data_IF_677426182164
#
_entry.id   IF_677426182164
#
_cell.length_a   1.000
_cell.length_b   1.000
_cell.length_c   1.000
_cell.angle_alpha   90.00
_cell.angle_beta   90.00
_cell.angle_gamma   90.00
#
_symmetry.space_group_name_H-M   'P 1'
#
loop_
_entity.id
_entity.type
_entity.pdbx_description
1 polymer ?
#
# COMPACT_ATOMS: atom_id res chain seq x y z
N UNK A 1 1.76 16.44 5.64
CA UNK A 1 1.19 15.10 5.14
C UNK A 1 0.68 15.03 4.04
N UNK A 2 -1.13 16.04 3.87
CA UNK A 2 -1.63 15.70 2.94
C UNK A 2 -1.36 17.11 1.99
N UNK A 3 -0.82 18.03 2.49
CA UNK A 3 -0.27 19.46 1.16
C UNK A 3 1.08 18.70 0.37
N UNK A 4 1.73 17.78 1.06
CA UNK A 4 2.99 17.59 0.93
C UNK A 4 2.35 16.39 -0.61
N UNK A 5 1.20 15.64 -0.25
CA UNK A 5 0.79 15.06 -1.50
C UNK A 5 -0.02 15.65 -2.44
N UNK A 6 -0.94 16.87 -2.23
CA UNK A 6 -1.56 17.66 -3.15
C UNK A 6 -0.39 17.99 -3.95
N UNK A 7 0.39 18.27 -3.54
CA UNK A 7 1.81 18.50 -4.33
C UNK A 7 2.46 17.91 -5.62
N UNK A 8 1.58 16.46 -5.72
CA UNK A 8 1.79 15.23 -6.21
C UNK A 8 1.06 14.39 -6.65
N UNK A 9 -0.60 14.29 -6.29
CA UNK A 9 -1.49 13.99 -6.93
C UNK A 9 -2.33 14.64 -8.12
N UNK A 10 -2.30 15.70 -8.55
CA UNK A 10 -2.42 16.18 -9.89
C UNK A 10 -1.28 15.61 -10.91
N UNK A 11 -0.54 15.17 -11.17
CA UNK A 11 -0.26 14.52 -12.15
C UNK A 11 -0.16 12.75 -11.85
N UNK A 12 -0.81 12.25 -10.95
CA UNK A 12 -0.78 11.00 -11.18
C UNK A 12 -1.90 10.61 -12.40
N UNK A 13 -1.92 9.08 -12.65
CA UNK A 13 -2.27 8.17 -13.82
C UNK A 13 -3.05 7.69 -13.46
N UNK A 14 -4.27 7.54 -13.68
CA UNK A 14 -5.02 6.46 -13.84
C UNK A 14 -4.74 5.31 -13.31
N UNK A 15 -4.79 4.19 -12.86
CA UNK A 15 -4.09 2.87 -12.46
C UNK A 15 -5.40 1.59 -12.40
N UNK A 16 -5.18 2.13 -13.64
CA UNK A 16 -6.31 1.17 -14.52
C UNK A 16 -5.28 -0.51 -14.22
N UNK A 17 -6.06 -1.79 -14.86
CA UNK A 17 -5.21 -3.05 -14.68
C UNK A 17 -4.03 -3.20 -15.58
N UNK A 18 -4.09 -2.11 -16.58
CA UNK A 18 -2.96 -2.63 -17.29
C UNK A 18 -1.79 -1.83 -16.72
N UNK A 19 -2.10 -0.62 -15.83
CA UNK A 19 -1.56 0.01 -15.30
C UNK A 19 -0.65 -0.80 -14.07
N UNK A 20 -1.80 -1.66 -12.96
CA UNK A 20 -1.63 -2.52 -11.77
C UNK A 20 -0.46 -3.68 -12.81
N UNK A 21 -0.50 -3.94 -13.60
CA UNK A 21 0.60 -5.26 -14.58
C UNK A 21 1.60 -4.69 -14.79
N UNK A 22 2.10 -2.93 -14.90
CA UNK A 22 3.20 -3.08 -14.89
C UNK A 22 3.12 -1.60 -13.74
N UNK A 23 2.75 -1.89 -12.25
CA UNK A 23 3.14 -1.07 -11.10
C UNK A 23 4.47 -1.59 -10.60
N UNK A 24 5.41 -0.70 -10.51
CA UNK A 24 6.78 -1.35 -10.19
C UNK A 24 7.25 -0.75 -8.69
N UNK A 25 7.72 -1.20 -8.36
CA UNK A 25 8.53 -0.96 -6.79
C UNK A 25 9.14 -0.27 -7.00
N UNK A 26 9.69 0.47 -8.00
CA UNK A 26 10.10 1.88 -7.97
C UNK A 26 9.57 3.32 -7.58
N UNK A 27 10.64 4.17 -6.88
CA UNK A 27 9.73 5.22 -5.93
C UNK A 27 10.56 6.52 -7.09
N UNK A 28 10.16 7.32 -6.83
CA UNK A 28 10.31 8.74 -7.70
C UNK A 28 10.16 9.70 -5.90
N UNK A 29 10.76 10.84 -5.80
CA UNK A 29 10.82 11.59 -4.50
C UNK A 29 10.89 11.17 -3.16
N UNK A 30 11.40 10.13 -2.98
CA UNK A 30 11.51 9.39 -1.85
C UNK A 30 12.02 10.25 -0.62
N UNK A 31 11.27 10.38 0.27
CA UNK A 31 12.33 10.78 0.88
C UNK A 31 11.74 9.94 2.68
N UNK A 32 12.92 8.90 3.32
CA UNK A 32 12.76 8.45 4.57
C UNK A 32 13.37 9.38 5.72
N UNK A 33 12.76 10.26 6.81
CA UNK A 33 13.77 10.57 7.68
C UNK A 33 13.42 9.62 9.05
N UNK A 34 14.48 9.35 9.74
CA UNK A 34 14.39 8.98 10.76
C UNK A 34 15.23 9.54 12.02
N UNK A 35 14.56 10.07 13.27
CA UNK A 35 14.56 10.85 14.18
C UNK A 35 13.88 10.34 15.38
N UNK A 36 13.12 11.46 16.26
CA UNK A 36 11.91 11.39 17.08
C UNK A 36 11.09 10.74 16.53
N UNK A 37 10.58 11.08 15.47
CA UNK A 37 9.39 10.46 14.95
C UNK A 37 9.79 9.89 13.22
N UNK A 38 9.57 8.43 12.81
CA UNK A 38 9.71 8.44 11.36
C UNK A 38 8.76 8.79 9.99
N UNK A 39 9.17 9.75 9.48
CA UNK A 39 8.40 10.11 8.42
C UNK A 39 8.98 9.37 7.25
N UNK A 40 7.97 8.99 6.11
CA UNK A 40 8.40 8.57 5.10
C UNK A 40 7.10 9.27 3.64
N UNK A 41 8.04 9.52 2.65
CA UNK A 41 7.05 9.98 1.74
C UNK A 41 7.18 9.72 0.49
N UNK A 42 6.71 9.33 -0.53
CA UNK A 42 7.10 9.40 -2.43
C UNK A 42 6.39 8.81 -3.27
N UNK A 43 6.40 8.60 -4.51
CA UNK A 43 5.50 8.13 -5.33
C UNK A 43 6.18 7.00 -6.17
N UNK A 44 5.27 6.00 -6.33
CA UNK A 44 5.06 4.78 -6.88
C UNK A 44 5.11 4.86 -8.64
N UNK A 45 5.90 4.38 -9.58
CA UNK A 45 5.68 4.71 -10.73
C UNK A 45 5.48 3.35 -11.35
N UNK A 46 5.04 3.43 -12.29
CA UNK A 46 4.84 2.06 -13.98
C UNK A 46 6.14 1.39 -13.67
N UNK A 47 6.98 0.58 -14.61
CA UNK A 47 8.31 0.61 -15.26
C UNK A 47 8.50 1.17 -16.39
N UNK A 48 7.51 2.44 -16.46
CA UNK A 48 7.43 3.30 -17.69
C UNK A 48 7.64 4.68 -17.18
N UNK A 49 7.79 4.53 -15.83
CA UNK A 49 7.98 6.13 -14.96
C UNK A 49 6.55 6.88 -14.84
N UNK A 50 5.77 6.10 -15.24
CA UNK A 50 4.34 7.09 -15.03
C UNK A 50 4.06 6.95 -13.14
N UNK A 51 3.37 7.82 -13.12
CA UNK A 51 3.63 8.10 -11.52
C UNK A 51 1.88 7.75 -11.14
N UNK A 52 1.59 6.54 -10.35
CA UNK A 52 0.32 6.37 -10.36
C UNK A 52 -0.11 5.84 -8.89
N UNK A 53 0.71 6.21 -7.64
CA UNK A 53 0.61 6.29 -6.68
C UNK A 53 2.03 7.30 -5.70
N UNK A 54 0.94 8.68 -4.87
CA UNK A 54 1.29 8.57 -4.21
C UNK A 54 1.56 8.85 -2.35
N UNK A 55 2.10 8.64 -1.40
CA UNK A 55 2.38 8.07 -0.52
C UNK A 55 2.87 9.59 0.53
N UNK A 56 2.11 9.48 2.03
CA UNK A 56 2.87 10.22 3.41
C UNK A 56 2.53 9.00 4.44
N UNK A 57 3.60 8.95 4.81
CA UNK A 57 3.78 8.00 6.09
C UNK A 57 4.05 9.04 7.33
N UNK A 58 3.47 8.54 8.50
CA UNK A 58 4.08 8.92 10.06
C UNK A 58 4.17 8.08 10.98
N UNK A 59 4.91 7.54 11.86
CA UNK A 59 5.03 6.98 12.59
C UNK A 59 5.34 7.77 14.03
N UNK A 60 4.41 7.69 15.24
CA UNK A 60 5.00 8.26 15.90
C UNK A 60 5.33 7.73 17.17
N UNK A 61 6.09 8.69 18.05
CA UNK A 61 6.89 7.48 19.28
C UNK A 61 6.09 6.43 20.02
N UNK A 62 6.15 5.26 20.08
CA UNK A 62 5.59 4.59 20.96
C UNK A 62 6.12 3.05 21.09
N UNK A 63 6.11 1.76 20.77
CA UNK A 63 6.39 0.60 21.28
C UNK A 63 6.76 0.18 19.53
N UNK A 64 7.67 -0.29 19.39
CA UNK A 64 8.22 -1.08 17.85
C UNK A 64 7.48 -2.00 17.35
N UNK A 65 6.68 -3.01 18.11
CA UNK A 65 6.19 -4.02 18.37
C UNK A 65 4.38 -4.03 18.27
N UNK A 66 4.00 -2.37 18.61
CA UNK A 66 2.86 -1.93 18.84
C UNK A 66 2.99 -0.20 17.81
N UNK A 67 3.07 -0.13 16.98
CA UNK A 67 3.43 1.14 16.16
C UNK A 67 2.21 2.11 16.35
N UNK A 68 2.09 3.72 16.59
CA UNK A 68 1.21 3.92 16.42
C UNK A 68 1.54 4.72 15.22
N UNK A 69 0.93 5.29 13.85
CA UNK A 69 0.85 5.38 12.29
C UNK A 69 -0.20 6.19 11.73
N UNK A 70 -0.20 7.35 11.06
CA UNK A 70 -1.04 7.42 9.96
C UNK A 70 0.03 7.09 8.81
N UNK A 71 -1.31 6.65 7.52
CA UNK A 71 -0.48 6.20 6.43
C UNK A 71 -1.65 7.16 5.63
N UNK A 72 -1.37 8.05 4.34
CA UNK A 72 -2.03 8.65 3.54
C UNK A 72 -1.42 7.58 2.25
N UNK A 73 -2.01 7.13 1.78
CA UNK A 73 -1.89 6.47 0.21
C UNK A 73 -3.09 7.49 -0.73
N UNK A 74 -2.60 7.85 -2.26
CA UNK A 74 -3.36 8.77 -2.92
C UNK A 74 -3.31 7.73 -4.60
N UNK A 75 -4.42 7.21 -5.14
CA UNK A 75 -4.08 7.04 -6.84
C UNK A 75 -4.90 8.64 -7.38
N UNK A 76 -4.67 8.17 -8.33
CA UNK A 76 -5.68 9.58 -9.32
C UNK A 76 -7.35 9.07 -8.91
N UNK A 77 -8.03 7.87 -8.94
CA UNK A 77 -9.21 7.42 -8.46
C UNK A 77 -9.78 7.47 -6.99
N UNK A 78 -8.58 6.93 -5.80
CA UNK A 78 -9.25 6.89 -5.02
C UNK A 78 -8.26 7.62 -3.58
N UNK A 79 -8.60 7.97 -2.52
CA UNK A 79 -7.78 8.02 -1.81
C UNK A 79 -7.81 6.92 -0.53
N UNK A 80 -6.89 6.52 0.02
CA UNK A 80 -6.71 5.61 1.54
C UNK A 80 -5.95 6.07 2.53
N UNK A 81 -6.46 6.42 3.46
CA UNK A 81 -6.07 6.28 4.82
C UNK A 81 -6.08 4.99 5.95
N UNK A 82 -5.03 4.89 6.27
CA UNK A 82 -5.04 4.05 7.45
C UNK A 82 -4.22 4.52 8.86
N UNK A 83 -5.24 4.49 10.03
CA UNK A 83 -5.04 5.18 11.35
C UNK A 83 -4.58 4.06 12.33
N UNK A 84 -3.56 3.64 12.28
CA UNK A 84 -2.68 2.80 13.10
C UNK A 84 -2.94 3.24 14.46
N UNK A 85 -3.07 2.51 15.68
CA UNK A 85 -3.13 2.35 17.00
C UNK A 85 -2.52 1.41 17.42
N UNK A 86 -1.79 0.98 18.46
CA UNK A 86 -1.01 -0.21 18.83
C UNK A 86 -1.01 -1.22 17.81
N UNK A 87 -0.57 -0.93 16.60
CA UNK A 87 -0.22 -1.89 15.23
C UNK A 87 -1.66 -2.27 14.68
N UNK A 88 -2.96 -1.77 15.08
CA UNK A 88 -4.33 -2.11 14.47
C UNK A 88 -4.62 -0.94 13.81
N UNK A 89 -4.94 -1.12 12.39
CA UNK A 89 -5.49 -0.43 11.06
C UNK A 89 -7.03 0.29 11.22
N UNK A 90 -7.09 1.23 11.24
CA UNK A 90 -8.53 1.47 10.30
C UNK A 90 -8.66 1.86 9.44
N UNK A 91 -9.01 1.56 8.15
CA UNK A 91 -8.71 1.83 6.63
C UNK A 91 -9.98 2.82 6.37
N UNK A 92 -9.85 3.61 6.04
CA UNK A 92 -10.75 4.62 5.11
C UNK A 92 -10.48 4.54 3.65
N UNK A 93 -11.73 4.38 2.76
CA UNK A 93 -11.06 4.71 1.39
C UNK A 93 -11.98 5.90 1.10
N UNK A 94 -11.59 6.69 0.63
CA UNK A 94 -12.80 8.23 -0.03
C UNK A 94 -13.42 8.82 1.42
N UNK A 95 -12.54 8.73 2.42
CA UNK A 95 -13.60 9.41 3.68
C UNK A 95 -14.19 8.37 4.34
N UNK A 96 -14.97 7.32 3.72
CA UNK A 96 -15.31 5.94 4.31
C UNK A 96 -14.87 5.15 5.22
N UNK A 97 -15.16 4.73 6.25
CA UNK A 97 -14.97 3.30 7.02
C UNK A 97 -15.37 2.31 6.42
N UNK A 98 -14.05 1.79 6.17
CA UNK A 98 -14.19 0.33 4.91
C UNK A 98 -14.20 -1.12 6.34
N UNK A 99 -13.29 -0.68 6.84
CA UNK A 99 -12.81 -2.20 8.07
C UNK A 99 -11.52 -1.82 9.37
N UNK A 100 -11.44 -2.83 9.94
CA UNK A 100 -9.98 -3.02 11.04
C UNK A 100 -9.19 -3.74 10.77
N UNK A 101 -7.84 -3.18 10.22
CA UNK A 101 -6.75 -4.53 9.61
C UNK A 101 -6.30 -4.72 11.43
N UNK A 102 -6.55 -6.09 10.79
CA UNK A 102 -5.10 -6.74 11.80
C UNK A 102 -3.67 -6.82 11.92
N UNK A 103 -2.48 -7.38 12.72
CA UNK A 103 -1.56 -7.12 12.60
C UNK A 103 -0.78 -8.55 11.13
N UNK A 104 -2.07 -9.73 11.30
CA UNK A 104 -1.83 -10.62 10.13
C UNK A 104 -2.02 -9.79 8.23
N UNK A 105 -2.65 -9.07 8.67
CA UNK A 105 -2.92 -8.47 7.47
C UNK A 105 -3.98 -8.47 6.45
N UNK A 106 -5.20 -9.14 7.69
CA UNK A 106 -6.56 -9.64 7.24
C UNK A 106 -7.46 -8.06 7.81
N UNK A 107 -8.08 -7.86 6.78
CA UNK A 107 -9.03 -6.29 6.92
C UNK A 107 -10.38 -7.26 7.30
N UNK A 108 -11.07 -6.93 7.99
CA UNK A 108 -12.52 -7.39 8.64
C UNK A 108 -13.51 -5.69 8.63
N UNK A 109 -14.33 -6.02 7.49
CA UNK A 109 -15.76 -5.20 7.40
C UNK A 109 -15.92 -4.39 8.65
N UNK A 110 -16.32 -3.01 8.91
CA UNK A 110 -16.82 -2.61 9.69
C UNK A 110 -18.32 -2.84 10.08
N UNK A 111 -19.62 -3.00 9.46
CA UNK A 111 -20.83 -3.63 9.52
C UNK A 111 -20.64 -5.06 9.98
N UNK A 112 -19.58 -5.66 8.93
CA UNK A 112 -19.89 -7.40 9.14
C UNK A 112 -19.34 -8.14 10.36
N UNK A 113 -18.08 -7.14 10.26
CA UNK A 113 -16.75 -8.21 11.15
C UNK A 113 -16.21 -9.39 10.16
N UNK A 114 -16.86 -9.64 9.35
CA UNK A 114 -16.55 -10.76 8.56
C UNK A 114 -14.80 -10.04 7.96
N UNK A 115 -14.51 -11.22 7.22
CA UNK A 115 -12.78 -10.48 7.02
C UNK A 115 -13.28 -10.27 5.36
N UNK A 116 -12.83 -8.77 4.87
CA UNK A 116 -13.08 -8.77 3.30
C UNK A 116 -11.81 -8.97 2.42
N UNK A 117 -10.63 -8.41 3.09
CA UNK A 117 -9.51 -9.44 2.60
C UNK A 117 -8.51 -9.56 3.29
N UNK A 118 -8.02 -10.11 2.59
CA UNK A 118 -6.33 -10.76 3.35
C UNK A 118 -5.23 -11.04 2.64
N UNK A 119 -3.64 -10.26 3.24
CA UNK A 119 -2.90 -10.36 2.49
C UNK A 119 -2.03 -11.54 3.54
N UNK A 120 -1.13 -12.75 2.74
CA UNK A 120 -0.65 -13.48 3.31
C UNK A 120 0.95 -13.35 2.86
N UNK A 121 1.49 -13.27 4.15
CA UNK A 121 2.66 -12.76 4.62
C UNK A 121 3.93 -14.02 4.61
N UNK A 122 3.45 -15.01 4.77
CA UNK A 122 4.21 -16.56 5.24
C UNK A 122 4.88 -17.26 3.92
N UNK A 123 4.16 -17.00 2.83
CA UNK A 123 4.98 -17.09 1.52
C UNK A 123 5.95 -16.59 1.34
N UNK A 124 7.07 -17.09 0.78
CA UNK A 124 8.60 -16.65 0.58
C UNK A 124 8.86 -16.07 -0.89
N UNK A 125 8.49 -15.91 -1.60
CA UNK A 125 8.40 -15.17 -2.59
C UNK A 125 7.75 -14.10 -3.22
N UNK A 126 6.16 -14.22 -3.14
CA UNK A 126 4.79 -13.58 -3.06
C UNK A 126 4.26 -13.69 -2.01
N UNK A 127 3.44 -12.30 -2.45
CA UNK A 127 2.57 -12.46 -0.77
C UNK A 127 1.22 -12.40 -1.60
N UNK A 128 0.36 -13.30 -1.65
CA UNK A 128 -1.14 -13.78 -2.39
C UNK A 128 -2.08 -12.88 -1.77
N UNK A 129 -2.52 -11.83 -2.29
CA UNK A 129 -3.84 -11.05 -1.36
C UNK A 129 -4.97 -12.20 -1.84
N UNK A 130 -6.51 -12.05 -0.86
CA UNK A 130 -7.33 -12.33 -1.08
C UNK A 130 -8.35 -11.65 -0.99
N UNK A 131 -9.34 -11.91 -2.09
CA UNK A 131 -10.69 -10.67 -1.13
C UNK A 131 -11.94 -11.66 -1.35
N UNK A 132 -12.86 -11.39 -0.53
CA UNK A 132 -13.84 -11.98 -0.49
C UNK A 132 -13.43 -14.23 -0.44
N UNK A 133 -12.39 -14.41 -0.19
CA UNK A 133 -11.83 -15.69 0.01
C UNK A 133 -11.41 -16.35 -1.36
N UNK A 134 -11.04 -15.18 -2.23
CA UNK A 134 -11.15 -15.52 -3.78
C UNK A 134 -9.71 -14.84 -3.67
N UNK A 135 -8.41 -15.94 -4.20
CA UNK A 135 -7.00 -15.08 -4.83
C UNK A 135 -7.46 -14.00 -5.39
N UNK A 136 -7.19 -12.64 -5.57
CA UNK A 136 -7.14 -11.96 -6.93
C UNK A 136 -5.66 -11.43 -7.39
N UNK A 137 -4.81 -11.33 -6.83
CA UNK A 137 -3.25 -11.36 -7.20
C UNK A 137 -2.32 -11.71 -5.92
N UNK A 138 -0.79 -11.33 -6.38
CA UNK A 138 0.02 -11.27 -5.24
C UNK A 138 1.10 -10.17 -5.20
N UNK A 139 1.80 -10.01 -4.40
CA UNK A 139 3.05 -8.93 -4.04
C UNK A 139 3.98 -9.68 -4.48
N UNK A 140 4.91 -8.81 -5.41
CA UNK A 140 6.67 -9.46 -5.03
C UNK A 140 6.86 -8.94 -3.59
N UNK A 141 7.13 -10.49 -3.33
CA UNK A 141 8.63 -10.35 -2.10
C UNK A 141 9.44 -9.61 -2.32
N UNK A 142 10.19 -9.31 -3.32
CA UNK A 142 11.62 -9.05 -3.50
C UNK A 142 11.88 -7.94 -3.16
N UNK A 143 13.26 -8.18 -2.66
CA UNK A 143 13.94 -6.89 -1.52
C UNK A 143 15.23 -6.55 -2.22
N UNK A 144 15.62 -7.19 -3.86
CA UNK A 144 16.89 -6.63 -4.70
C UNK A 144 16.85 -5.35 -4.41
N UNK A 145 18.50 -4.87 -4.02
CA UNK A 145 18.84 -3.96 -4.67
C UNK A 145 18.69 -3.19 -5.41
N UNK A 146 17.77 -2.68 -5.79
CA UNK A 146 17.76 -1.90 -7.55
C UNK A 146 18.51 -1.13 -7.61
N UNK A 147 19.24 -1.53 -8.16
CA UNK A 147 20.81 -0.72 -8.73
C UNK A 147 20.28 -0.09 -10.28
N UNK A 148 20.06 1.00 -10.46
CA UNK A 148 20.24 1.44 -11.97
C UNK A 148 18.61 1.38 -12.89
N UNK A 149 17.39 1.61 -12.51
CA UNK A 149 16.45 2.12 -13.32
C UNK A 149 15.76 0.93 -13.90
N UNK A 150 16.26 -0.47 -13.29
CA UNK A 150 15.39 -1.74 -13.48
C UNK A 150 14.23 -2.12 -12.52
N UNK A 151 13.22 -1.60 -12.78
CA UNK A 151 12.50 -1.73 -10.99
C UNK A 151 11.98 -3.07 -11.40
N UNK A 152 11.80 -4.38 -10.62
CA UNK A 152 11.01 -5.26 -10.79
C UNK A 152 9.29 -4.85 -10.74
N UNK A 153 8.19 -5.76 -10.95
CA UNK A 153 6.81 -5.33 -10.89
C UNK A 153 6.60 -5.36 -9.64
N UNK A 154 5.59 -4.78 -9.21
CA UNK A 154 5.33 -4.81 -7.60
C UNK A 154 4.24 -6.03 -7.55
N UNK A 155 3.52 -6.14 -8.52
CA UNK A 155 1.86 -7.14 -8.97
C UNK A 155 2.80 -8.49 -9.51
N UNK A 156 2.02 -9.62 -9.01
CA UNK A 156 2.33 -10.73 -10.05
C UNK A 156 0.64 -11.54 -9.89
N UNK A 157 0.63 -12.38 -10.94
CA UNK A 157 -0.58 -13.03 -10.90
C UNK A 157 -2.13 -11.80 -10.99
N UNK A 158 -2.15 -11.38 -11.21
CA UNK A 158 -3.48 -10.34 -10.85
C UNK A 158 -4.66 -11.10 -12.06
N UNK A 159 -5.79 -11.47 -11.20
CA UNK A 159 -7.12 -11.53 -11.83
C UNK A 159 -7.43 -11.02 -12.72
N UNK A 160 -8.29 -11.54 -14.39
CA UNK A 160 -8.90 -10.83 -15.21
C UNK A 160 -9.95 -10.68 -14.80
N UNK A 161 -10.59 -11.09 -13.69
CA UNK A 161 -12.08 -11.00 -13.28
C UNK A 161 -12.09 -9.77 -12.36
N UNK A 162 -11.18 -9.60 -11.82
CA UNK A 162 -11.36 -8.61 -10.42
C UNK A 162 -12.82 -7.44 -10.96
N UNK A 163 -13.71 -7.36 -9.78
CA UNK A 163 -14.38 -6.15 -10.04
C UNK A 163 -13.71 -5.02 -9.45
N UNK A 164 -14.37 -3.95 -9.40
CA UNK A 164 -13.80 -2.50 -9.22
C UNK A 164 -13.75 -2.56 -7.46
N UNK A 165 -14.25 -3.58 -6.84
CA UNK A 165 -14.77 -3.45 -5.43
C UNK A 165 -13.23 -4.61 -4.45
N UNK A 166 -12.95 -5.45 -5.17
CA UNK A 166 -11.97 -6.58 -5.44
C UNK A 166 -10.48 -5.66 -6.11
N UNK A 167 -10.93 -5.20 -6.75
CA UNK A 167 -9.77 -3.91 -7.13
C UNK A 167 -8.84 -2.75 -6.07
N UNK A 168 -10.01 -2.20 -5.37
CA UNK A 168 -10.19 -1.34 -4.47
C UNK A 168 -9.34 -1.98 -3.13
N UNK A 169 -10.06 -3.02 -3.12
CA UNK A 169 -9.66 -4.03 -1.67
C UNK A 169 -8.22 -4.58 -1.72
N UNK A 170 -8.26 -5.16 -3.07
CA UNK A 170 -6.58 -5.29 -2.96
C UNK A 170 -5.43 -4.09 -3.30
N UNK A 171 -5.92 -3.04 -3.80
CA UNK A 171 -4.98 -1.89 -3.67
C UNK A 171 -5.17 -1.63 -2.41
N UNK A 172 -5.57 -1.42 -1.73
CA UNK A 172 -6.03 -1.06 -0.34
C UNK A 172 -5.19 -1.99 0.64
N UNK A 173 -4.89 -3.16 0.56
CA UNK A 173 -3.69 -4.30 0.89
C UNK A 173 -2.38 -4.06 0.68
N UNK A 174 -2.52 -4.10 -0.71
CA UNK A 174 -1.40 -4.21 -1.62
C UNK A 174 -0.57 -2.89 -1.00
N UNK A 175 -1.13 -1.72 -0.99
CA UNK A 175 -0.23 -0.18 -1.03
C UNK A 175 0.61 -0.27 0.57
N UNK A 176 -0.42 -0.32 1.57
CA UNK A 176 -0.26 -0.40 2.97
C UNK A 176 1.00 -1.32 3.19
N UNK A 177 1.19 -3.02 2.31
CA UNK A 177 2.07 -3.63 2.27
C UNK A 177 3.50 -2.55 1.43
N UNK A 178 3.39 -2.25 1.06
CA UNK A 178 4.55 -1.79 -0.13
C UNK A 178 4.97 -0.31 0.77
N UNK A 179 4.38 0.09 1.44
CA UNK A 179 4.86 1.55 2.59
C UNK A 179 5.17 0.81 3.34
N UNK A 180 4.71 0.20 4.27
CA UNK A 180 5.16 -0.08 5.39
C UNK A 180 6.78 -1.33 5.01
N UNK A 181 6.58 -1.85 4.16
CA UNK A 181 8.28 -2.08 3.53
C UNK A 181 9.14 -1.45 3.51
N UNK A 182 8.93 0.07 2.74
CA UNK A 182 9.89 1.09 2.15
C UNK A 182 10.09 1.56 3.33
N UNK A 183 9.20 2.16 4.51
CA UNK A 183 9.58 2.77 5.92
C UNK A 183 10.76 1.56 6.88
N UNK A 184 10.25 -0.06 6.54
CA UNK A 184 11.35 -1.15 7.10
C UNK A 184 12.51 -1.74 6.80
N UNK A 185 12.41 -1.61 5.16
CA UNK A 185 13.71 -1.77 4.33
C UNK A 185 15.04 -1.10 4.64
N UNK A 186 15.09 0.44 5.81
CA UNK A 186 16.08 0.91 5.91
C UNK A 186 16.92 0.87 7.77
N UNK A 187 15.84 0.51 8.00
CA UNK A 187 16.94 -0.29 9.22
C UNK A 187 17.69 -0.67 9.52
#
# INVERSE_FOLDING_TARGET
MKEDMDQWAGDLVPLTKEEMELFSLGQEKQVLRRGMSVTAKGIFTTIYHERVLAYSYRRYLGKDDKPNALLLARTAAHEYRYWIRKGLGTLYIDGQEVGELDRQGALRGKRTGKTLAAVQRDASKLLPVSVGGREVGSLSASVKDQTKGLYDRAFEFLRDDMDDKEEQLFLALALKELVERTVEKGK
#
